data_IF_889090109886
#
_entry.id   IF_889090109886
#
_cell.length_a   1.000
_cell.length_b   1.000
_cell.length_c   1.000
_cell.angle_alpha   90.00
_cell.angle_beta   90.00
_cell.angle_gamma   90.00
#
_symmetry.space_group_name_H-M   'P 1'
#
loop_
_entity.id
_entity.type
_entity.pdbx_description
1 polymer ?
#
# COMPACT_ATOMS: atom_id res chain seq x y z
N UNK A 1 21.55 -18.76 19.44
CA UNK A 1 21.97 -17.33 19.41
C UNK A 1 20.09 -16.37 19.65
N UNK A 2 19.93 -15.69 20.16
CA UNK A 2 19.43 -15.07 19.81
C UNK A 2 19.34 -13.88 18.82
N UNK A 3 18.73 -13.86 17.75
CA UNK A 3 18.68 -12.91 16.76
C UNK A 3 18.79 -11.72 17.04
N UNK A 4 19.97 -11.00 17.04
CA UNK A 4 19.90 -9.32 17.54
C UNK A 4 18.63 -8.73 16.89
N UNK A 5 17.75 -8.20 17.50
CA UNK A 5 16.87 -7.49 16.82
C UNK A 5 17.30 -6.09 16.29
N UNK A 6 17.47 -5.57 15.17
CA UNK A 6 17.78 -4.04 14.94
C UNK A 6 16.75 -3.35 14.74
N UNK A 7 16.85 -1.98 15.04
CA UNK A 7 16.36 -0.85 14.69
C UNK A 7 15.53 -0.49 13.09
N UNK A 8 14.55 -0.19 12.61
CA UNK A 8 14.31 0.18 11.41
C UNK A 8 15.28 1.06 10.49
N UNK A 9 15.98 1.68 10.63
CA UNK A 9 17.23 2.71 9.98
C UNK A 9 18.47 1.42 9.72
N UNK A 10 18.15 0.10 10.74
CA UNK A 10 19.32 -0.86 10.21
C UNK A 10 18.67 -1.74 9.15
N UNK A 11 17.80 -2.22 9.70
CA UNK A 11 16.21 -3.26 8.83
C UNK A 11 16.58 -2.47 7.30
N UNK A 12 16.17 -1.29 7.04
CA UNK A 12 16.20 -0.76 5.82
C UNK A 12 17.15 -0.22 4.73
N UNK A 13 18.28 -0.82 5.41
CA UNK A 13 19.66 -0.47 4.77
C UNK A 13 20.97 -1.82 4.27
N UNK A 14 19.88 -3.16 5.21
CA UNK A 14 21.04 -4.60 5.26
C UNK A 14 20.22 -5.55 5.13
N UNK A 15 18.92 -5.77 5.37
CA UNK A 15 17.79 -7.09 5.53
C UNK A 15 18.15 -7.07 3.43
N UNK A 16 18.43 -8.72 3.51
CA UNK A 16 18.31 -9.12 2.27
C UNK A 16 19.45 -8.74 1.52
N UNK A 17 20.69 -8.12 2.26
CA UNK A 17 21.88 -7.80 1.92
C UNK A 17 22.89 -7.86 3.01
N UNK A 18 22.95 -8.47 3.96
CA UNK A 18 23.56 -8.78 4.95
C UNK A 18 24.71 -9.20 4.67
N UNK A 19 25.13 -10.19 3.39
CA UNK A 19 26.27 -10.20 3.26
C UNK A 19 26.54 -9.92 1.45
N UNK A 20 27.82 -9.55 1.41
CA UNK A 20 28.12 -9.62 -0.55
C UNK A 20 27.64 -10.55 -0.91
N UNK A 21 27.69 -9.76 -2.48
CA UNK A 21 27.32 -10.75 -3.73
C UNK A 21 28.29 -11.83 -3.50
N UNK A 22 27.88 -13.46 -3.27
CA UNK A 22 28.79 -14.10 -3.59
C UNK A 22 29.19 -14.56 -5.10
N UNK A 23 29.28 -14.36 -5.95
CA UNK A 23 30.26 -14.41 -7.00
C UNK A 23 31.54 -13.26 -7.11
N UNK A 24 31.06 -12.02 -6.67
CA UNK A 24 31.38 -10.64 -7.17
C UNK A 24 31.89 -9.99 -5.93
N UNK A 25 31.90 -10.13 -4.81
CA UNK A 25 32.17 -9.57 -3.67
C UNK A 25 31.54 -7.80 -3.28
N UNK A 26 30.53 -7.90 -4.33
CA UNK A 26 29.51 -6.42 -4.57
C UNK A 26 29.11 -5.95 -3.34
N UNK A 27 29.53 -4.94 -2.91
CA UNK A 27 28.82 -4.65 -1.52
C UNK A 27 27.41 -3.84 -2.20
N UNK A 28 27.10 -3.03 -3.11
CA UNK A 28 25.50 -2.84 -3.69
C UNK A 28 25.16 -4.05 -4.38
N UNK A 29 23.86 -3.96 -4.45
CA UNK A 29 22.99 -5.22 -5.18
C UNK A 29 23.24 -4.92 -6.61
N UNK A 30 23.34 -6.22 -6.86
CA UNK A 30 23.68 -6.81 -8.42
C UNK A 30 22.18 -6.57 -9.07
N UNK A 31 21.76 -5.59 -10.88
CA UNK A 31 21.37 -5.98 -11.00
C UNK A 31 21.54 -7.37 -11.92
N UNK A 32 20.42 -8.45 -11.57
CA UNK A 32 20.49 -9.33 -12.58
C UNK A 32 19.08 -8.98 -13.77
N UNK A 33 19.45 -8.76 -14.92
CA UNK A 33 18.83 -8.39 -15.77
C UNK A 33 19.01 -9.35 -16.88
N UNK A 34 18.00 -10.58 -16.19
CA UNK A 34 18.24 -11.42 -16.90
C UNK A 34 16.66 -12.42 -16.97
N UNK A 35 16.23 -13.22 -18.04
CA UNK A 35 15.06 -13.80 -18.12
C UNK A 35 15.09 -15.26 -17.47
N UNK A 36 15.91 -16.08 -17.51
CA UNK A 36 15.82 -17.05 -17.16
C UNK A 36 17.69 -17.55 -16.62
N UNK A 37 17.42 -18.96 -16.47
CA UNK A 37 18.65 -19.64 -15.15
C UNK A 37 18.77 -20.74 -15.50
N UNK A 38 20.10 -20.93 -15.63
CA UNK A 38 21.06 -22.44 -16.11
C UNK A 38 20.27 -23.26 -15.07
N UNK A 39 20.13 -24.50 -15.05
CA UNK A 39 20.28 -26.08 -14.29
C UNK A 39 21.31 -26.70 -14.37
N UNK A 40 21.57 -27.39 -13.46
CA UNK A 40 23.06 -28.19 -13.29
C UNK A 40 22.87 -29.48 -14.46
N UNK A 41 21.54 -29.92 -14.11
CA UNK A 41 20.98 -31.35 -15.41
C UNK A 41 19.85 -31.06 -15.04
N UNK A 42 18.81 -32.40 -15.66
CA UNK A 42 17.79 -32.45 -15.62
C UNK A 42 17.02 -32.99 -14.63
N UNK A 43 17.52 -33.13 -13.74
CA UNK A 43 17.23 -33.65 -11.94
C UNK A 43 16.60 -32.67 -11.45
N UNK A 44 17.86 -31.20 -11.69
CA UNK A 44 18.00 -30.27 -11.18
C UNK A 44 16.82 -29.15 -11.24
N UNK A 45 16.42 -29.50 -12.59
CA UNK A 45 15.48 -28.86 -13.26
C UNK A 45 13.88 -29.22 -12.36
N UNK A 46 13.54 -30.42 -12.76
CA UNK A 46 12.92 -31.08 -12.09
C UNK A 46 12.48 -30.86 -10.33
N UNK A 47 13.14 -30.78 -9.66
CA UNK A 47 13.50 -30.26 -8.45
C UNK A 47 13.03 -28.72 -8.18
N UNK A 48 13.72 -28.21 -8.92
CA UNK A 48 13.16 -26.60 -9.13
C UNK A 48 11.74 -26.25 -9.13
N UNK A 49 11.15 -27.38 -10.26
CA UNK A 49 9.93 -26.88 -10.60
C UNK A 49 8.96 -27.56 -9.97
N UNK A 50 9.22 -28.65 -9.52
CA UNK A 50 8.46 -29.56 -8.30
C UNK A 50 8.47 -28.69 -6.86
N UNK A 51 9.00 -27.63 -7.08
CA UNK A 51 9.43 -27.08 -5.78
C UNK A 51 9.70 -27.77 -4.31
N UNK A 52 10.94 -29.02 -4.80
CA UNK A 52 11.90 -29.16 -4.44
C UNK A 52 13.00 -28.98 -3.96
N UNK A 53 13.61 -28.14 -4.51
CA UNK A 53 14.54 -27.25 -4.63
C UNK A 53 14.19 -25.88 -4.64
N UNK A 54 14.27 -24.96 -3.77
CA UNK A 54 14.58 -23.51 -3.65
C UNK A 54 15.51 -22.48 -4.46
N UNK A 55 15.37 -21.67 -5.74
CA UNK A 55 16.04 -21.23 -6.37
C UNK A 55 15.28 -20.06 -7.53
N UNK A 56 16.00 -19.81 -8.53
CA UNK A 56 15.68 -19.31 -9.31
C UNK A 56 15.53 -20.07 -10.45
N UNK A 57 14.23 -20.11 -11.61
CA UNK A 57 14.14 -20.96 -12.78
C UNK A 57 13.76 -19.63 -13.85
N UNK A 58 12.77 -19.01 -13.31
CA UNK A 58 12.46 -18.03 -14.86
C UNK A 58 12.37 -16.32 -14.12
N UNK A 59 12.84 -15.12 -14.47
CA UNK A 59 12.88 -13.80 -13.86
C UNK A 59 11.62 -13.73 -13.77
N UNK A 60 10.61 -13.95 -14.06
CA UNK A 60 9.21 -13.49 -13.87
C UNK A 60 8.69 -14.05 -12.14
N UNK A 61 9.31 -15.06 -12.29
CA UNK A 61 8.92 -16.29 -10.51
C UNK A 61 9.65 -15.57 -9.62
N UNK A 62 10.87 -15.37 -10.36
CA UNK A 62 12.40 -14.91 -9.23
C UNK A 62 13.47 -14.47 -9.72
N UNK A 63 14.02 -13.23 -9.11
CA UNK A 63 15.00 -12.65 -9.26
C UNK A 63 15.77 -12.19 -8.48
N UNK A 64 16.97 -12.30 -8.40
CA UNK A 64 17.89 -12.17 -6.72
C UNK A 64 17.36 -10.58 -6.36
N UNK A 65 17.46 -9.76 -7.13
CA UNK A 65 17.55 -7.99 -7.26
C UNK A 65 16.30 -8.33 -6.46
N UNK A 66 15.04 -8.93 -6.87
CA UNK A 66 13.66 -8.67 -6.87
C UNK A 66 13.59 -9.20 -5.11
N UNK A 67 14.22 -10.64 -5.18
CA UNK A 67 13.85 -10.64 -3.69
C UNK A 67 14.67 -10.12 -3.17
N UNK A 68 15.98 -9.56 -2.85
CA UNK A 68 16.30 -8.37 -1.73
C UNK A 68 15.20 -7.42 -1.41
N UNK A 69 14.42 -6.64 -2.14
CA UNK A 69 13.38 -5.62 -2.32
C UNK A 69 12.62 -6.82 -1.22
N UNK A 70 12.19 -7.62 -1.76
CA UNK A 70 10.61 -8.36 -1.41
C UNK A 70 11.52 -8.75 0.34
N UNK A 71 12.40 -9.35 0.68
CA UNK A 71 12.86 -9.63 2.00
C UNK A 71 13.21 -8.35 2.75
N UNK A 72 13.51 -7.48 2.38
CA UNK A 72 13.79 -6.08 2.83
C UNK A 72 12.17 -5.35 3.08
N UNK A 73 11.27 -4.97 2.53
CA UNK A 73 9.73 -5.00 2.65
C UNK A 73 8.93 -5.38 3.77
N UNK A 74 9.15 -6.84 3.24
CA UNK A 74 8.54 -7.61 4.73
C UNK A 74 9.24 -7.60 6.22
N UNK A 75 10.49 -7.49 6.21
CA UNK A 75 11.04 -7.27 7.29
C UNK A 75 10.53 -6.09 7.85
N UNK A 76 10.62 -4.52 7.17
CA UNK A 76 10.44 -3.51 7.81
C UNK A 76 9.09 -3.57 8.18
N UNK A 77 8.07 -4.66 7.30
CA UNK A 77 6.73 -4.08 7.74
C UNK A 77 6.73 -5.34 8.90
N UNK A 78 7.56 -6.00 9.46
CA UNK A 78 6.99 -7.11 10.19
C UNK A 78 6.50 -8.60 10.02
N UNK A 79 6.54 -8.63 8.59
CA UNK A 79 5.71 -9.96 7.93
C UNK A 79 6.86 -11.40 7.63
N UNK A 80 6.38 -12.08 7.04
CA UNK A 80 7.32 -13.52 7.38
C UNK A 80 7.82 -13.17 5.60
N UNK A 81 7.18 -13.08 4.37
CA UNK A 81 7.64 -13.07 3.39
C UNK A 81 6.92 -12.04 2.21
N UNK A 82 7.49 -11.47 1.29
CA UNK A 82 6.86 -10.19 0.87
C UNK A 82 7.04 -10.88 -1.13
N UNK A 83 6.62 -10.30 -1.76
CA UNK A 83 6.15 -10.26 -3.41
C UNK A 83 5.74 -9.38 -3.62
N UNK A 84 7.16 -8.73 -4.93
CA UNK A 84 7.09 -7.89 -5.43
C UNK A 84 6.58 -7.70 -7.21
N UNK A 85 5.90 -6.87 -7.66
CA UNK A 85 4.87 -6.59 -8.84
C UNK A 85 4.99 -5.71 -9.35
N UNK A 86 4.58 -5.57 -10.71
CA UNK A 86 4.55 -4.25 -11.56
C UNK A 86 4.14 -2.87 -10.84
N UNK A 87 2.96 -2.96 -10.13
CA UNK A 87 2.41 -1.58 -9.71
C UNK A 87 1.88 -1.82 -8.26
N UNK A 88 1.67 -1.23 -7.74
CA UNK A 88 0.27 -1.08 -6.67
C UNK A 88 -0.95 -1.60 -6.48
N UNK A 89 -1.47 -1.22 -8.11
CA UNK A 89 -2.18 -2.02 -8.60
C UNK A 89 -2.38 -3.54 -8.79
N UNK A 90 -1.65 -4.21 -9.48
CA UNK A 90 -1.10 -5.24 -9.22
C UNK A 90 -0.88 -5.75 -8.55
N UNK A 91 -0.63 -5.65 -6.97
CA UNK A 91 -0.48 -5.45 -5.37
C UNK A 91 -2.16 -6.10 -5.03
N UNK A 92 -2.72 -4.80 -5.67
CA UNK A 92 -4.11 -5.19 -4.71
C UNK A 92 -4.91 -6.30 -5.49
N UNK A 93 -4.69 -6.26 -6.87
CA UNK A 93 -5.58 -7.13 -7.38
C UNK A 93 -5.31 -9.11 -7.61
N UNK A 94 -3.75 -9.06 -6.96
CA UNK A 94 -2.60 -10.25 -6.72
C UNK A 94 -3.69 -10.80 -5.43
N UNK A 95 -3.62 -9.99 -4.54
CA UNK A 95 -4.01 -10.32 -2.85
C UNK A 95 -5.12 -10.83 -2.83
N UNK A 96 -6.44 -9.69 -3.78
CA UNK A 96 -7.70 -9.96 -3.89
C UNK A 96 -7.89 -11.63 -4.68
N UNK A 97 -7.70 -11.32 -5.75
CA UNK A 97 -7.71 -12.81 -6.70
C UNK A 97 -7.10 -13.76 -5.56
N UNK A 98 -6.02 -14.00 -5.22
CA UNK A 98 -5.46 -15.18 -4.17
C UNK A 98 -6.67 -15.64 -3.26
N UNK A 99 -7.86 -15.56 -3.42
CA UNK A 99 -8.58 -15.55 -1.87
C UNK A 99 -10.11 -15.75 -2.92
N UNK A 100 -10.04 -14.78 -3.53
CA UNK A 100 -11.77 -14.72 -3.90
C UNK A 100 -12.14 -15.18 -5.50
N UNK A 101 -13.19 -15.82 -5.18
CA UNK A 101 -13.56 -16.60 -6.81
C UNK A 101 -15.38 -16.13 -7.44
N UNK A 102 -15.72 -16.51 -8.54
CA UNK A 102 -17.03 -15.87 -8.46
C UNK A 102 -18.18 -17.16 -7.07
N UNK A 103 -19.04 -15.61 -7.06
CA UNK A 103 -19.61 -15.66 -5.92
C UNK A 103 -19.30 -15.07 -4.47
N UNK A 104 -18.04 -14.98 -4.30
CA UNK A 104 -17.84 -14.60 -3.34
C UNK A 104 -17.75 -13.24 -3.13
N UNK A 105 -17.83 -12.56 -1.95
CA UNK A 105 -18.05 -11.24 -1.37
C UNK A 105 -17.10 -10.30 -0.82
N UNK A 106 -16.62 -9.29 -0.83
CA UNK A 106 -15.42 -8.18 -0.02
C UNK A 106 -16.31 -7.28 0.70
N UNK A 107 -15.99 -7.02 2.10
CA UNK A 107 -16.17 -5.52 2.67
C UNK A 107 -14.90 -4.56 2.56
N UNK A 108 -15.03 -3.66 2.13
CA UNK A 108 -14.22 -2.35 1.62
C UNK A 108 -14.67 -1.11 2.28
N UNK A 109 -13.54 -0.65 2.53
CA UNK A 109 -13.56 0.77 3.24
C UNK A 109 -14.40 1.70 2.01
N UNK A 110 -14.94 2.96 2.20
CA UNK A 110 -15.73 3.97 1.64
C UNK A 110 -14.52 5.32 1.11
N UNK A 111 -13.36 5.28 1.69
CA UNK A 111 -12.62 5.95 2.03
C UNK A 111 -11.20 5.64 1.13
N UNK A 112 -11.04 4.49 0.00
CA UNK A 112 -10.51 3.93 -0.63
C UNK A 112 -9.20 4.57 -1.82
N UNK A 113 -8.44 4.52 -2.21
CA UNK A 113 -7.88 4.98 -3.44
C UNK A 113 -8.74 4.75 -4.74
N UNK A 114 -9.29 5.53 -5.84
CA UNK A 114 -10.34 5.69 -6.91
C UNK A 114 -9.93 4.44 -7.75
N UNK A 115 -8.66 3.49 -7.56
CA UNK A 115 -8.02 2.85 -8.25
C UNK A 115 -8.48 1.47 -7.84
N UNK A 116 -8.60 1.36 -5.96
CA UNK A 116 -8.96 0.43 -5.52
C UNK A 116 -10.46 0.22 -5.31
N UNK A 117 -11.12 1.55 -5.47
CA UNK A 117 -12.66 1.40 -5.52
C UNK A 117 -13.23 0.93 -6.59
N UNK A 118 -12.48 1.85 -7.76
CA UNK A 118 -12.99 1.04 -9.01
C UNK A 118 -12.45 -0.89 -9.42
N UNK A 119 -11.77 -1.13 -9.18
CA UNK A 119 -11.30 -2.88 -8.84
C UNK A 119 -12.06 -3.53 -8.30
N UNK A 120 -12.69 -2.92 -7.15
CA UNK A 120 -13.80 -3.73 -6.10
C UNK A 120 -15.10 -3.87 -6.80
N UNK A 121 -15.28 -2.62 -6.85
CA UNK A 121 -16.71 -2.13 -6.79
C UNK A 121 -17.18 -2.73 -8.51
N UNK A 122 -16.47 -2.47 -9.64
CA UNK A 122 -16.77 -2.70 -10.95
C UNK A 122 -16.03 -3.74 -11.76
N UNK A 123 -14.64 -3.44 -11.77
CA UNK A 123 -13.69 -4.42 -12.49
C UNK A 123 -14.24 -6.26 -12.20
N UNK A 124 -14.17 -6.27 -10.53
CA UNK A 124 -14.18 -7.62 -9.58
C UNK A 124 -15.75 -8.27 -10.09
N UNK A 125 -16.41 -7.04 -9.77
CA UNK A 125 -18.15 -7.61 -10.14
C UNK A 125 -18.33 -8.22 -11.87
N UNK A 126 -17.47 -7.72 -12.65
CA UNK A 126 -17.59 -8.75 -13.95
C UNK A 126 -17.07 -9.99 -13.99
N UNK A 127 -16.26 -10.22 -12.77
CA UNK A 127 -16.34 -11.60 -12.13
C UNK A 127 -17.09 -12.50 -11.15
N UNK A 128 -18.08 -12.06 -11.31
CA UNK A 128 -19.15 -12.71 -10.04
C UNK A 128 -18.94 -12.53 -8.97
N UNK A 129 -17.87 -11.32 -8.08
CA UNK A 129 -17.40 -10.84 -6.91
C UNK A 129 -18.40 -9.92 -6.66
N UNK A 130 -19.22 -9.74 -5.42
CA UNK A 130 -19.60 -8.89 -4.92
C UNK A 130 -19.02 -8.51 -4.00
N UNK A 131 -19.33 -7.13 -3.73
CA UNK A 131 -19.49 -6.06 -2.70
C UNK A 131 -19.84 -5.18 -1.43
N UNK A 132 -19.55 -4.84 -0.36
CA UNK A 132 -20.15 -3.89 0.17
C UNK A 132 -19.26 -2.97 0.09
N UNK A 133 -19.63 -1.66 -0.13
CA UNK A 133 -18.47 -0.31 0.67
C UNK A 133 -19.29 0.43 1.44
N UNK A 134 -18.07 0.43 2.81
CA UNK A 134 -19.34 1.04 3.93
C UNK A 134 -17.89 1.60 5.14
N UNK A 135 -18.04 2.65 5.34
CA UNK A 135 -17.41 3.22 6.25
C UNK A 135 -16.72 2.16 7.72
N UNK A 136 -15.81 1.71 7.70
CA UNK A 136 -15.05 0.51 8.75
C UNK A 136 -14.56 0.94 9.91
N UNK A 137 -14.83 1.86 10.12
CA UNK A 137 -14.68 2.51 11.41
C UNK A 137 -15.89 2.48 12.46
N UNK A 138 -17.04 2.38 11.56
CA UNK A 138 -18.56 2.07 12.29
C UNK A 138 -18.53 0.42 12.27
N UNK A 139 -18.02 0.15 13.73
CA UNK A 139 -17.99 -1.33 13.73
C UNK A 139 -19.34 -1.88 12.95
N UNK A 140 -20.39 -1.60 13.61
CA UNK A 140 -22.22 -1.96 13.52
C UNK A 140 -22.15 -2.04 12.49
N UNK A 141 -22.13 -1.21 11.36
CA UNK A 141 -22.22 -0.98 9.72
C UNK A 141 -21.32 -2.13 9.22
N UNK A 142 -20.15 -2.62 9.43
CA UNK A 142 -18.88 -3.18 9.30
C UNK A 142 -19.51 -5.03 9.88
N UNK A 143 -20.06 -4.92 11.04
CA UNK A 143 -20.79 -5.99 11.23
C UNK A 143 -21.75 -6.43 10.32
N UNK A 144 -22.95 -5.65 10.48
CA UNK A 144 -24.05 -5.83 9.32
C UNK A 144 -23.81 -6.06 7.76
N UNK A 145 -22.21 -5.84 7.42
CA UNK A 145 -21.78 -6.01 5.79
C UNK A 145 -21.21 -7.32 5.84
N UNK A 146 -20.92 -7.88 6.56
CA UNK A 146 -20.07 -9.35 6.54
C UNK A 146 -21.90 -10.19 6.31
N UNK A 147 -21.16 -11.25 5.27
CA UNK A 147 -21.98 -12.26 4.82
C UNK A 147 -21.39 -13.54 4.71
N UNK A 148 -21.98 -14.84 4.87
CA UNK A 148 -21.51 -15.87 5.00
C UNK A 148 -20.51 -16.25 3.40
N UNK A 149 -20.89 -14.84 2.72
CA UNK A 149 -19.74 -15.59 1.51
C UNK A 149 -18.62 -14.24 1.27
N UNK A 150 -18.65 -13.90 2.80
CA UNK A 150 -17.05 -12.58 2.76
C UNK A 150 -15.72 -13.33 3.02
N UNK A 151 -15.14 -12.70 2.04
CA UNK A 151 -14.19 -13.54 2.24
C UNK A 151 -13.33 -12.71 2.86
N UNK A 152 -13.02 -11.06 3.01
CA UNK A 152 -11.84 -10.48 3.53
C UNK A 152 -12.55 -8.73 3.93
N UNK A 153 -12.04 -8.21 4.63
CA UNK A 153 -12.44 -6.66 4.75
C UNK A 153 -11.03 -6.22 4.14
N UNK A 154 -11.49 -4.81 3.09
CA UNK A 154 -10.33 -4.73 2.91
C UNK A 154 -10.12 -2.92 3.06
N UNK A 155 -9.16 -2.55 3.50
CA UNK A 155 -9.02 -0.91 4.42
C UNK A 155 -7.57 -0.74 3.47
N UNK A 156 -7.46 1.23 3.83
CA UNK A 156 -6.24 1.66 4.05
C UNK A 156 -6.02 2.27 4.91
N UNK A 157 -4.28 2.05 5.53
CA UNK A 157 -4.30 2.83 6.75
C UNK A 157 -4.49 4.11 6.68
N UNK A 158 -4.50 5.43 5.71
CA UNK A 158 -5.20 6.39 5.73
C UNK A 158 -5.62 6.42 4.33
N UNK A 159 -6.71 7.15 4.28
CA UNK A 159 -8.04 7.36 3.46
C UNK A 159 -7.18 8.43 2.43
N UNK A 160 -7.97 8.28 0.92
CA UNK A 160 -7.14 9.04 -0.41
C UNK A 160 -9.03 9.57 -0.58
N UNK A 161 -9.32 10.96 -0.77
CA UNK A 161 -7.91 12.31 -0.21
C UNK A 161 -7.76 12.85 0.99
N UNK A 162 -8.71 12.28 1.80
CA UNK A 162 -9.01 13.37 3.29
C UNK A 162 -7.53 12.74 4.08
N UNK A 163 -7.22 11.83 4.62
CA UNK A 163 -6.29 11.00 5.32
C UNK A 163 -7.27 10.94 6.93
N UNK A 164 -8.12 10.43 6.14
CA UNK A 164 -8.47 9.19 7.42
C UNK A 164 -8.08 8.36 7.81
N UNK A 165 -8.53 8.05 9.51
CA UNK A 165 -7.21 7.17 9.76
C UNK A 165 -7.96 5.71 10.51
N UNK A 166 -7.52 4.74 9.72
CA UNK A 166 -8.06 3.10 9.63
C UNK A 166 -8.11 2.84 11.35
N UNK A 167 -9.10 2.15 12.38
CA UNK A 167 -9.10 1.92 13.25
C UNK A 167 -8.69 0.20 13.11
N UNK A 168 -6.94 -0.17 12.72
CA UNK A 168 -6.68 -1.42 12.45
C UNK A 168 -7.39 -2.80 13.37
N UNK A 169 -6.73 -2.62 14.51
CA UNK A 169 -7.27 -3.76 15.71
C UNK A 169 -8.59 -3.66 15.81
N UNK A 170 -9.22 -2.88 15.84
CA UNK A 170 -10.93 -2.93 15.82
C UNK A 170 -11.60 -3.60 14.44
N UNK A 171 -11.08 -3.09 13.46
CA UNK A 171 -11.81 -3.71 12.17
C UNK A 171 -10.93 -5.24 12.46
N UNK A 172 -9.49 -5.72 12.22
CA UNK A 172 -9.24 -7.25 12.35
C UNK A 172 -9.70 -7.90 13.75
N UNK A 173 -10.21 -7.48 14.62
CA UNK A 173 -10.96 -8.42 15.87
C UNK A 173 -12.87 -8.51 15.19
N UNK A 174 -13.26 -7.68 14.33
CA UNK A 174 -14.22 -8.05 13.63
C UNK A 174 -14.30 -9.04 12.74
N UNK A 175 -13.30 -8.55 11.45
CA UNK A 175 -12.81 -9.69 10.62
C UNK A 175 -12.39 -11.19 11.43
N UNK A 176 -11.53 -11.42 12.21
CA UNK A 176 -10.90 -12.55 12.29
C UNK A 176 -12.31 -13.05 13.09
N UNK A 177 -13.27 -12.30 14.20
CA UNK A 177 -14.66 -13.15 14.76
C UNK A 177 -15.13 -14.15 13.47
N UNK A 178 -15.15 -13.49 12.33
CA UNK A 178 -15.63 -13.79 11.15
C UNK A 178 -14.93 -15.06 10.40
N UNK A 179 -13.63 -15.56 10.70
CA UNK A 179 -12.82 -16.12 10.46
C UNK A 179 -12.41 -15.27 8.79
N UNK A 180 -12.26 -14.42 8.47
CA UNK A 180 -11.70 -13.77 7.71
C UNK A 180 -10.46 -12.98 7.80
N UNK A 181 -9.65 -12.79 6.68
CA UNK A 181 -8.47 -11.98 6.75
C UNK A 181 -8.59 -10.55 6.76
N UNK A 182 -7.80 -9.89 7.00
CA UNK A 182 -7.87 -7.97 6.98
C UNK A 182 -6.97 -8.11 5.82
N UNK A 183 -7.01 -7.19 4.68
CA UNK A 183 -5.96 -6.99 4.04
C UNK A 183 -5.86 -4.81 3.63
N UNK A 184 -4.72 -4.82 4.48
CA UNK A 184 -4.71 -3.45 4.67
C UNK A 184 -3.81 -2.80 3.43
N UNK A 185 -4.05 -1.40 2.83
CA UNK A 185 -3.01 -0.78 1.99
C UNK A 185 -2.33 0.17 2.80
N UNK A 186 -0.89 -0.41 2.89
CA UNK A 186 -0.22 0.76 3.69
C UNK A 186 0.85 1.40 2.97
N UNK A 187 0.54 2.07 1.75
CA UNK A 187 0.59 3.01 0.92
C UNK A 187 0.88 4.42 1.46
N UNK A 188 0.21 4.59 2.44
CA UNK A 188 0.69 6.24 2.92
C UNK A 188 0.88 5.83 4.08
N UNK A 189 1.12 5.53 5.10
CA UNK A 189 1.47 4.86 5.83
C UNK A 189 2.92 4.68 6.53
N UNK A 190 3.16 4.11 5.44
CA UNK A 190 4.53 3.28 5.07
C UNK A 190 5.22 2.35 6.23
N UNK A 191 5.81 1.42 6.13
CA UNK A 191 6.53 0.40 7.41
C UNK A 191 7.08 1.23 8.52
N UNK A 192 7.24 2.84 8.06
CA UNK A 192 8.09 3.67 9.43
C UNK A 192 7.03 4.14 10.25
N UNK A 193 5.84 4.70 9.64
CA UNK A 193 5.23 5.55 10.56
C UNK A 193 4.09 4.48 10.78
N UNK A 194 3.67 3.47 10.64
CA UNK A 194 2.81 2.10 11.12
C UNK A 194 2.86 0.94 10.35
N UNK A 195 3.05 -0.17 11.14
CA UNK A 195 2.88 -1.85 10.80
C UNK A 195 1.87 -2.37 11.10
N UNK A 196 0.84 -2.28 10.21
CA UNK A 196 -0.52 -2.91 10.33
C UNK A 196 -0.53 -4.42 10.66
N UNK A 197 0.57 -5.04 10.20
CA UNK A 197 0.74 -6.66 10.78
C UNK A 197 0.85 -6.65 12.35
N UNK A 198 1.37 -5.39 13.17
CA UNK A 198 1.32 -5.42 14.70
C UNK A 198 0.26 -5.16 15.01
N UNK A 199 -0.99 -4.22 14.37
CA UNK A 199 -2.11 -3.74 14.71
C UNK A 199 -3.26 -5.08 14.65
N UNK A 200 -2.92 -6.35 13.30
CA UNK A 200 -4.53 -7.31 13.49
C UNK A 200 -4.21 -7.32 11.75
N UNK A 201 -3.41 -7.03 10.75
CA UNK A 201 -3.34 -7.32 9.60
C UNK A 201 -3.31 -8.23 9.20
N UNK A 202 -3.54 -9.46 8.59
CA UNK A 202 -2.77 -10.35 7.70
C UNK A 202 -2.08 -10.16 6.88
N UNK A 203 -2.94 -9.36 6.06
CA UNK A 203 -1.40 -9.45 4.61
C UNK A 203 -1.81 -7.57 4.44
N UNK A 204 -0.55 -6.83 4.03
CA UNK A 204 -0.47 -5.84 3.84
C UNK A 204 0.14 -5.37 1.94
N UNK A 205 -0.50 -4.46 1.83
CA UNK A 205 -0.08 -4.25 0.08
C UNK A 205 0.51 -2.54 0.14
N UNK A 206 1.08 -2.84 -0.40
CA UNK A 206 1.85 -1.50 -1.19
C UNK A 206 1.83 -0.77 -2.57
N UNK A 207 1.89 0.35 -2.77
CA UNK A 207 1.88 0.94 -4.29
C UNK A 207 3.84 1.44 -3.57
N UNK A 208 4.67 0.37 -3.90
CA UNK A 208 5.76 1.02 -4.26
C UNK A 208 6.50 2.23 -4.79
N UNK A 209 5.32 2.85 -5.96
CA UNK A 209 5.48 3.56 -6.78
C UNK A 209 5.90 5.25 -5.80
N UNK A 210 5.40 5.12 -4.54
CA UNK A 210 4.77 6.59 -3.72
C UNK A 210 5.93 6.63 -3.03
N UNK A 211 5.67 6.50 -1.24
CA UNK A 211 6.52 6.81 -0.76
C UNK A 211 7.82 5.78 -0.46
N UNK A 212 8.09 4.38 -0.91
CA UNK A 212 8.86 3.50 -1.09
C UNK A 212 9.93 4.10 -1.90
N UNK A 213 9.29 4.44 -3.32
CA UNK A 213 10.47 5.11 -4.01
C UNK A 213 10.56 6.38 -4.31
N UNK A 214 9.31 7.21 -3.78
CA UNK A 214 10.04 8.49 -3.41
C UNK A 214 10.30 9.95 -4.34
N UNK A 215 10.30 9.25 -5.70
CA UNK A 215 10.67 10.42 -6.71
C UNK A 215 10.03 10.28 -7.93
N UNK A 216 8.89 9.75 -8.05
CA UNK A 216 8.31 9.54 -9.14
C UNK A 216 8.82 8.75 -10.44
N UNK A 217 9.94 8.16 -10.21
CA UNK A 217 10.52 7.35 -11.15
C UNK A 217 10.08 6.01 -11.57
N UNK A 218 10.06 5.37 -11.23
CA UNK A 218 9.78 3.64 -11.09
C UNK A 218 8.16 3.02 -10.64
N UNK A 219 7.35 2.41 -11.30
CA UNK A 219 6.35 1.59 -11.05
C UNK A 219 6.64 0.34 -10.21
N UNK A 220 5.74 -0.01 -9.14
CA UNK A 220 6.13 -1.21 -8.30
C UNK A 220 4.92 -1.07 -7.74
N UNK A 221 4.46 -2.32 -7.22
CA UNK A 221 3.79 -2.98 -6.12
C UNK A 221 4.84 -3.99 -5.06
N UNK A 222 4.11 -4.27 -3.85
CA UNK A 222 4.63 -5.27 -2.86
C UNK A 222 3.70 -5.84 -2.35
N UNK A 223 2.87 -6.78 -2.13
CA UNK A 223 2.82 -7.84 -0.96
C UNK A 223 3.37 -8.39 0.01
N UNK A 224 2.99 -8.46 1.33
CA UNK A 224 3.54 -8.95 2.58
C UNK A 224 2.55 -9.52 2.88
N UNK A 225 3.03 -10.87 3.46
CA UNK A 225 2.14 -12.10 4.07
C UNK A 225 2.88 -11.81 5.31
N UNK A 226 1.91 -11.45 6.50
CA UNK A 226 2.41 -11.30 7.91
C UNK A 226 1.95 -12.49 8.67
N UNK A 227 1.56 -13.61 7.97
CA UNK A 227 1.98 -15.26 8.60
C UNK A 227 0.45 -15.47 9.77
N UNK A 228 -0.13 -14.64 9.93
CA UNK A 228 -0.99 -14.31 11.29
C UNK A 228 -2.31 -14.81 11.12
N UNK A 229 -2.56 -15.58 9.62
CA UNK A 229 -4.28 -16.03 9.59
C UNK A 229 -4.06 -17.83 9.19
N UNK A 230 -4.29 -18.70 10.39
CA UNK A 230 -4.29 -19.62 9.84
C UNK A 230 -5.63 -20.32 8.69
N UNK A 231 -4.92 -20.27 7.52
CA UNK A 231 -5.47 -21.48 6.13
C UNK A 231 -5.94 -22.18 6.01
N UNK A 232 -5.54 -23.44 7.53
CA UNK A 232 -5.94 -24.46 7.18
C UNK A 232 -6.84 -24.58 8.01
N UNK A 233 -6.95 -24.01 9.06
CA UNK A 233 -8.38 -23.86 9.97
C UNK A 233 -9.31 -23.52 9.05
N UNK A 234 -9.50 -22.84 8.32
CA UNK A 234 -10.63 -21.63 7.47
C UNK A 234 -10.33 -22.55 5.53
N UNK A 235 -10.22 -24.16 6.12
CA UNK A 235 -9.80 -24.88 4.60
C UNK A 235 -10.66 -24.75 3.49
N UNK A 236 -12.16 -24.66 4.18
CA UNK A 236 -13.73 -24.62 3.65
C UNK A 236 -14.12 -23.49 2.66
N UNK A 237 -13.36 -22.20 3.42
CA UNK A 237 -13.71 -20.92 3.10
C UNK A 237 -12.42 -20.33 2.13
N UNK A 238 -11.16 -21.08 2.14
CA UNK A 238 -10.35 -20.92 1.47
C UNK A 238 -9.22 -22.18 0.72
N UNK A 239 -9.92 -22.95 -0.04
CA UNK A 239 -9.47 -23.79 -0.64
C UNK A 239 -8.44 -23.40 -1.65
N UNK A 240 -8.53 -22.58 -2.13
CA UNK A 240 -7.14 -22.07 -2.80
C UNK A 240 -5.57 -22.60 -2.36
N UNK A 241 -6.11 -22.36 -1.03
CA UNK A 241 -4.79 -22.22 -0.04
C UNK A 241 -4.34 -23.46 0.62
N UNK A 242 -5.92 -24.22 1.17
CA UNK A 242 -5.81 -25.04 1.83
C UNK A 242 -6.29 -26.43 1.70
N UNK A 243 -6.56 -26.69 0.24
CA UNK A 243 -6.90 -27.37 -0.18
C UNK A 243 -5.82 -27.96 -1.85
N UNK A 244 -5.95 -29.18 -1.86
CA UNK A 244 -4.88 -29.50 -3.06
C UNK A 244 -5.14 -29.08 -4.72
N UNK A 245 -4.25 -27.84 -5.04
CA UNK A 245 -3.63 -27.56 -6.19
C UNK A 245 -3.11 -28.37 -7.11
N UNK A 246 -4.80 -28.19 -8.35
CA UNK A 246 -4.26 -29.17 -9.57
C UNK A 246 -3.56 -28.86 -10.61
N UNK A 247 -2.93 -27.21 -10.63
CA UNK A 247 -2.05 -26.85 -11.23
C UNK A 247 -0.75 -27.64 -10.51
N UNK A 248 -0.34 -27.82 -9.70
CA UNK A 248 0.96 -28.14 -8.67
C UNK A 248 0.53 -29.42 -7.76
N UNK A 249 0.36 -30.47 -9.25
CA UNK A 249 0.17 -31.94 -8.62
C UNK A 249 -0.72 -32.14 -7.54
N UNK A 250 -1.33 -31.22 -6.89
CA UNK A 250 -1.89 -31.55 -5.40
C UNK A 250 -1.61 -31.17 -4.62
N UNK A 251 -0.33 -30.14 -4.38
CA UNK A 251 0.27 -29.42 -3.42
C UNK A 251 -0.87 -28.59 -2.89
N UNK A 252 -0.62 -28.38 -1.11
CA UNK A 252 -1.59 -27.34 -0.61
C UNK A 252 -0.52 -26.61 -0.02
N UNK A 253 -0.51 -25.26 -0.66
CA UNK A 253 0.08 -24.39 -0.17
C UNK A 253 0.75 -23.92 1.31
N UNK A 254 -0.49 -23.92 2.06
CA UNK A 254 -0.69 -23.89 3.93
C UNK A 254 0.20 -24.95 4.16
N UNK A 255 0.46 -26.35 3.25
CA UNK A 255 1.51 -27.20 3.82
C UNK A 255 2.79 -27.20 3.48
N UNK A 256 3.15 -26.45 2.60
CA UNK A 256 4.82 -26.57 1.12
C UNK A 256 4.93 -25.11 1.85
N UNK A 257 4.39 -24.17 1.95
CA UNK A 257 5.04 -22.90 2.88
C UNK A 257 4.73 -22.51 3.60
N UNK A 258 3.49 -22.56 4.28
CA UNK A 258 3.71 -22.53 5.75
C UNK A 258 3.09 -21.39 6.36
N UNK A 259 3.67 -20.25 6.81
CA UNK A 259 3.49 -18.95 6.98
C UNK A 259 3.34 -18.11 5.49
N UNK A 260 4.28 -18.50 4.80
CA UNK A 260 4.32 -17.94 3.78
C UNK A 260 3.12 -18.30 2.35
N UNK A 261 2.52 -18.89 2.83
CA UNK A 261 1.41 -19.65 2.11
C UNK A 261 0.98 -18.59 0.99
N UNK A 262 0.32 -17.56 1.09
CA UNK A 262 -0.31 -16.39 0.70
C UNK A 262 0.26 -16.05 -0.29
N UNK A 263 1.17 -15.53 0.16
CA UNK A 263 2.56 -15.05 -1.25
C UNK A 263 3.01 -15.93 -2.30
N UNK A 264 3.34 -17.29 -1.30
CA UNK A 264 3.92 -18.01 -2.34
C UNK A 264 2.82 -18.82 -3.85
N UNK A 265 1.58 -18.82 -3.12
CA UNK A 265 0.61 -19.22 -4.24
C UNK A 265 0.45 -18.56 -5.40
N UNK A 266 0.24 -16.51 -4.43
CA UNK A 266 0.43 -15.50 -6.14
C UNK A 266 1.74 -16.19 -6.59
N UNK A 267 2.68 -15.83 -6.10
CA UNK A 267 4.10 -16.33 -7.38
C UNK A 267 4.07 -17.04 -8.10
N UNK A 268 3.14 -19.03 -7.19
CA UNK A 268 3.29 -19.91 -8.29
C UNK A 268 2.70 -19.95 -9.09
N UNK A 269 1.17 -19.66 -8.95
CA UNK A 269 0.07 -19.53 -9.85
C UNK A 269 -0.02 -17.86 -10.47
N UNK A 270 -1.29 -17.15 -9.58
CA UNK A 270 -1.23 -15.93 -10.39
C UNK A 270 0.01 -14.99 -10.70
N UNK A 271 0.79 -14.89 -10.87
CA UNK A 271 2.34 -14.25 -11.24
C UNK A 271 2.72 -14.85 -12.52
N UNK A 272 2.94 -16.20 -12.02
CA UNK A 272 3.01 -17.06 -12.95
C UNK A 272 2.41 -16.67 -14.25
N UNK A 273 1.13 -16.93 -14.26
CA UNK A 273 -0.03 -17.46 -15.29
C UNK A 273 -0.18 -15.76 -15.90
N UNK A 274 -0.86 -14.63 -15.22
CA UNK A 274 -1.34 -13.22 -15.34
C UNK A 274 0.17 -12.27 -16.02
N UNK A 275 1.45 -12.32 -14.88
CA UNK A 275 2.37 -11.72 -15.87
C UNK A 275 2.89 -10.49 -15.10
N UNK A 276 2.54 -10.23 -13.75
CA UNK A 276 2.68 -8.43 -13.65
C UNK A 276 3.61 -8.68 -13.15
N UNK A 277 5.24 -8.82 -13.42
CA UNK A 277 6.51 -9.01 -12.85
C UNK A 277 6.85 -7.87 -12.64
N UNK A 278 7.79 -7.50 -11.31
CA UNK A 278 8.63 -6.32 -11.98
C UNK A 278 9.67 -6.54 -12.59
N UNK A 279 10.50 -5.38 -13.21
CA UNK A 279 11.57 -5.51 -13.91
C UNK A 279 12.50 -5.38 -12.50
N UNK A 280 13.65 -6.13 -12.85
CA UNK A 280 15.38 -5.84 -11.69
C UNK A 280 15.50 -4.62 -11.47
N UNK A 281 15.46 -3.97 -12.88
CA UNK A 281 15.79 -2.33 -12.95
C UNK A 281 14.76 -1.59 -11.95
N UNK A 282 13.89 -1.91 -11.73
CA UNK A 282 12.47 -1.32 -11.31
C UNK A 282 12.75 -1.42 -9.62
N UNK A 283 13.21 -2.56 -9.62
CA UNK A 283 13.06 -3.37 -8.12
C UNK A 283 14.50 -2.50 -7.65
N UNK A 284 15.62 -2.15 -8.05
CA UNK A 284 16.85 -1.60 -7.85
C UNK A 284 16.48 -0.14 -7.48
N UNK A 285 16.03 0.39 -8.39
CA UNK A 285 15.56 1.86 -7.84
C UNK A 285 14.54 1.89 -6.84
N UNK A 286 13.60 1.42 -6.64
CA UNK A 286 12.83 1.04 -5.71
C UNK A 286 13.70 0.74 -4.27
N UNK A 287 14.53 0.28 -4.23
CA UNK A 287 15.87 -0.51 -2.86
C UNK A 287 16.29 1.01 -2.78
N UNK A 288 16.86 1.40 -3.70
CA UNK A 288 17.65 2.80 -3.26
C UNK A 288 16.59 4.04 -2.72
N UNK A 289 15.37 4.10 -3.06
CA UNK A 289 14.17 4.85 -2.25
C UNK A 289 14.21 4.37 -0.68
N UNK A 290 14.22 2.54 -0.79
CA UNK A 290 13.69 2.34 0.58
C UNK A 290 14.68 3.05 1.55
N UNK A 291 15.98 2.48 0.83
CA UNK A 291 16.87 3.03 1.87
C UNK A 291 17.12 4.56 2.73
N UNK A 292 16.40 5.37 2.36
CA UNK A 292 16.01 6.73 2.53
C UNK A 292 15.08 6.90 3.08
N UNK A 293 13.83 5.43 3.27
CA UNK A 293 12.50 5.92 3.37
C UNK A 293 12.46 6.50 5.12
N UNK A 294 13.03 6.18 5.73
CA UNK A 294 12.68 7.06 7.04
C UNK A 294 12.86 8.45 7.13
N UNK A 295 14.19 8.81 7.27
CA UNK A 295 14.42 10.19 6.73
C UNK A 295 13.67 11.32 5.69
N UNK A 296 13.22 10.59 4.58
CA UNK A 296 12.35 11.32 4.32
C UNK A 296 11.05 11.48 4.54
N UNK A 297 10.64 10.24 4.99
CA UNK A 297 9.17 10.63 5.65
C UNK A 297 9.05 11.42 6.85
N UNK A 298 10.06 11.18 7.87
CA UNK A 298 10.33 12.29 9.03
C UNK A 298 9.97 14.09 8.02
N UNK A 299 11.15 14.47 7.11
CA UNK A 299 10.57 15.29 6.65
C UNK A 299 9.27 15.66 5.93
N UNK A 300 8.32 14.62 5.60
CA UNK A 300 7.63 14.95 5.02
C UNK A 300 6.35 14.99 5.98
N UNK A 301 6.40 14.54 7.11
CA UNK A 301 5.56 14.95 7.99
C UNK A 301 5.87 16.08 9.03
N UNK A 302 7.20 16.32 9.09
CA UNK A 302 7.40 17.92 9.72
C UNK A 302 6.95 18.39 8.94
N UNK A 303 7.47 18.95 7.70
CA UNK A 303 6.94 19.71 6.54
C UNK A 303 5.44 20.38 6.25
N UNK A 304 4.69 18.82 6.17
CA UNK A 304 3.16 18.86 6.56
C UNK A 304 2.49 19.54 7.78
N UNK A 305 3.21 19.19 8.67
CA UNK A 305 2.14 19.43 10.17
C UNK A 305 2.63 21.12 10.46
N UNK A 306 3.84 21.73 9.71
CA UNK A 306 3.53 22.96 9.93
C UNK A 306 3.14 23.63 8.88
N UNK A 307 2.73 22.84 7.64
CA UNK A 307 1.64 23.80 6.52
C UNK A 307 0.47 23.54 6.94
N UNK A 308 -0.54 22.46 7.54
CA UNK A 308 -1.59 22.21 8.72
C UNK A 308 -1.24 23.39 9.59
N UNK A 309 -0.93 23.39 10.47
CA UNK A 309 -0.70 24.78 11.50
C UNK A 309 -0.63 26.06 10.67
N UNK A 310 -0.48 26.35 9.92
CA UNK A 310 -0.20 27.49 8.82
C UNK A 310 -1.41 28.00 7.59
N UNK A 311 -2.01 26.54 7.54
CA UNK A 311 -3.31 26.75 6.81
C UNK A 311 -4.37 26.66 7.41
N UNK A 312 -4.24 26.20 8.47
CA UNK A 312 -5.47 26.20 9.40
C UNK A 312 -6.16 27.38 10.38
N UNK A 313 -4.83 28.42 10.40
CA UNK A 313 -5.01 30.12 10.63
C UNK A 313 -6.08 30.89 9.57
N UNK A 314 -5.71 30.28 8.20
CA UNK A 314 -5.47 31.40 7.22
C UNK A 314 -7.09 32.00 6.98
N UNK A 315 -7.17 32.71 6.64
CA UNK A 315 -8.80 32.96 6.51
C UNK A 315 -9.41 32.65 4.92
N UNK A 316 -8.51 32.70 4.43
CA UNK A 316 -9.59 32.21 3.22
C UNK A 316 -9.45 30.52 2.68
N UNK A 317 -8.76 29.68 3.65
CA UNK A 317 -8.54 28.34 3.91
C UNK A 317 -9.96 27.73 4.72
N UNK A 318 -11.00 28.06 4.75
CA UNK A 318 -11.95 27.59 5.84
C UNK A 318 -12.38 26.01 6.56
N UNK A 319 -11.14 25.75 5.89
CA UNK A 319 -11.19 24.15 6.16
C UNK A 319 -9.98 23.39 5.86
N UNK A 320 -9.22 22.62 6.85
CA UNK A 320 -8.11 21.89 6.78
C UNK A 320 -8.36 20.68 7.09
N UNK A 321 -8.55 19.46 6.36
CA UNK A 321 -8.46 17.95 6.80
C UNK A 321 -7.49 17.68 7.06
N UNK A 322 -6.76 17.81 8.07
CA UNK A 322 -5.81 16.62 8.69
C UNK A 322 -6.11 16.29 10.00
N UNK A 323 -5.86 14.65 10.00
CA UNK A 323 -6.00 14.28 11.44
C UNK A 323 -5.22 14.88 13.05
N UNK A 324 -4.21 15.28 12.54
CA UNK A 324 -3.08 15.40 13.98
C UNK A 324 -4.29 17.06 14.61
N UNK A 325 -5.31 17.72 13.89
CA UNK A 325 -6.31 18.76 14.43
C UNK A 325 -6.92 17.98 15.39
N UNK A 326 -7.11 19.21 16.85
CA UNK A 326 -7.89 18.58 17.66
C UNK A 326 -9.47 18.29 17.93
N UNK A 327 -9.86 18.95 16.69
CA UNK A 327 -11.27 19.42 16.08
C UNK A 327 -11.69 18.14 14.99
N UNK A 328 -10.77 17.17 14.48
CA UNK A 328 -10.94 16.02 13.71
C UNK A 328 -11.50 14.89 14.15
N UNK A 329 -12.69 14.29 13.19
CA UNK A 329 -12.88 12.86 14.05
C UNK A 329 -12.18 11.96 14.34
N UNK A 330 -10.80 12.09 13.47
CA UNK A 330 -10.08 10.68 13.84
C UNK A 330 -8.92 11.08 14.93
N UNK A 331 -8.99 12.49 15.32
CA UNK A 331 -8.05 12.95 16.28
C UNK A 331 -7.28 12.03 17.21
N UNK A 332 -8.31 11.13 18.05
CA UNK A 332 -8.08 9.85 18.86
C UNK A 332 -6.89 9.09 18.40
N UNK A 333 -7.63 8.54 16.95
CA UNK A 333 -6.77 7.33 16.37
C UNK A 333 -5.71 7.70 15.63
N UNK A 334 -5.35 9.02 15.34
CA UNK A 334 -4.07 9.60 14.85
C UNK A 334 -3.35 9.67 16.01
N UNK A 335 -3.39 10.19 17.35
CA UNK A 335 -2.77 9.89 18.58
C UNK A 335 -2.36 8.45 18.63
N UNK A 336 -3.14 7.89 18.60
CA UNK A 336 -3.03 6.03 19.13
C UNK A 336 -2.20 5.25 18.00
N UNK A 337 -2.26 5.18 16.85
CA UNK A 337 -1.59 4.71 15.26
C UNK A 337 -0.06 5.36 14.93
N UNK A 338 0.00 7.21 14.90
CA UNK A 338 0.99 7.86 14.46
C UNK A 338 1.58 9.14 15.41
N UNK A 339 2.10 8.08 17.02
CA UNK A 339 2.68 9.15 17.80
C UNK A 339 3.55 9.81 17.53
N UNK A 340 4.41 9.89 16.05
CA UNK A 340 5.37 10.38 15.73
C UNK A 340 4.87 11.58 14.73
N UNK A 341 3.74 11.36 14.43
CA UNK A 341 2.80 12.24 13.41
C UNK A 341 2.89 11.51 12.10
N UNK A 342 2.22 12.36 11.24
CA UNK A 342 1.77 10.88 9.76
C UNK A 342 0.99 12.03 9.03
N UNK A 343 0.69 11.61 7.97
CA UNK A 343 -0.77 12.69 6.83
C UNK A 343 0.23 13.71 6.32
N UNK A 344 1.13 13.17 5.64
CA UNK A 344 1.95 14.40 4.51
C UNK A 344 1.00 14.59 3.36
N UNK A 345 -0.25 14.06 3.17
CA UNK A 345 -1.21 14.15 1.98
C UNK A 345 -2.31 14.24 2.59
N UNK A 346 -2.89 15.59 2.14
CA UNK A 346 -4.23 15.89 3.03
C UNK A 346 -4.93 17.06 1.85
N UNK A 347 -6.24 17.11 2.47
CA UNK A 347 -7.08 18.33 1.56
C UNK A 347 -7.27 19.16 2.63
N UNK A 348 -7.66 20.33 1.74
CA UNK A 348 -8.35 21.82 1.93
C UNK A 348 -9.37 22.27 1.45
N UNK A 349 -9.76 22.94 1.96
CA UNK A 349 -11.21 24.09 1.10
C UNK A 349 -10.56 24.67 1.17
N UNK A 350 -10.73 25.22 -0.02
CA UNK A 350 -10.66 27.18 -0.50
C UNK A 350 -11.77 27.74 -0.60
N UNK A 351 -12.04 28.88 0.04
CA UNK A 351 -13.18 30.02 0.11
C UNK A 351 -13.59 30.92 -1.25
N UNK A 352 -14.42 30.35 -1.67
CA UNK A 352 -15.17 30.76 -3.25
C UNK A 352 -15.71 29.60 -3.49
N UNK A 353 -15.01 28.28 -4.13
CA UNK A 353 -15.64 27.20 -4.72
C UNK A 353 -14.49 26.91 -5.73
N UNK A 354 -14.78 26.29 -7.05
CA UNK A 354 -14.22 25.46 -8.29
C UNK A 354 -13.30 26.35 -8.61
N UNK A 355 -13.40 28.03 -9.13
CA UNK A 355 -12.51 28.65 -9.80
C UNK A 355 -11.44 29.38 -9.20
N UNK A 356 -12.13 29.49 -7.58
CA UNK A 356 -10.83 30.22 -6.45
C UNK A 356 -9.93 28.94 -6.12
N UNK A 357 -10.45 27.73 -6.08
CA UNK A 357 -9.58 26.38 -6.06
C UNK A 357 -8.90 26.50 -7.36
N UNK A 358 -9.16 26.42 -8.22
CA UNK A 358 -8.11 26.27 -9.37
C UNK A 358 -7.30 27.35 -9.80
N UNK A 359 -7.56 28.94 -9.31
CA UNK A 359 -6.88 29.96 -9.53
C UNK A 359 -5.69 29.77 -8.51
N UNK A 360 -5.94 29.49 -7.19
CA UNK A 360 -4.95 28.59 -6.45
C UNK A 360 -3.84 27.99 -6.57
N UNK A 361 -4.30 26.88 -7.13
CA UNK A 361 -3.69 26.08 -7.81
C UNK A 361 -2.61 26.47 -9.06
N UNK A 362 -3.30 27.18 -10.08
CA UNK A 362 -2.54 27.61 -11.04
C UNK A 362 -1.70 28.68 -10.77
N UNK A 363 -1.79 29.01 -9.36
CA UNK A 363 -0.91 30.15 -9.09
C UNK A 363 0.29 30.11 -8.60
N UNK A 364 0.75 28.31 -8.05
CA UNK A 364 1.53 27.91 -7.27
C UNK A 364 2.94 27.67 -8.49
N UNK A 365 3.69 28.00 -7.57
CA UNK A 365 4.99 27.77 -8.26
C UNK A 365 6.38 26.43 -8.27
N UNK A 366 6.00 25.75 -7.14
CA UNK A 366 6.64 25.05 -6.10
C UNK A 366 6.03 23.47 -6.28
N UNK A 367 4.62 23.44 -5.85
CA UNK A 367 3.72 22.42 -6.27
C UNK A 367 3.41 22.17 -7.94
N UNK A 368 3.72 20.93 -7.91
CA UNK A 368 3.51 20.40 -9.30
C UNK A 368 2.09 20.04 -9.63
N UNK A 369 1.25 20.17 -10.28
CA UNK A 369 0.35 19.79 -10.83
C UNK A 369 0.00 18.45 -11.36
N UNK A 370 -0.18 17.35 -11.12
CA UNK A 370 -0.19 16.12 -11.37
C UNK A 370 -0.86 15.16 -10.51
N UNK A 371 -1.05 13.96 -11.25
CA UNK A 371 -2.13 12.86 -10.65
C UNK A 371 -1.12 11.80 -10.23
N UNK A 372 -0.35 12.25 -8.79
CA UNK A 372 1.12 11.29 -7.80
C UNK A 372 0.65 12.40 -6.55
N UNK A 373 1.36 11.35 -5.74
CA UNK A 373 1.61 11.58 -4.16
C UNK A 373 2.60 11.11 -3.79
N UNK A 374 2.77 11.76 -2.60
CA UNK A 374 4.18 10.84 -2.26
C UNK A 374 5.73 11.16 -2.79
N UNK A 375 5.71 11.98 -3.25
CA UNK A 375 6.92 12.16 -4.15
C UNK A 375 7.84 13.46 -3.30
N UNK A 376 9.11 13.31 -3.54
CA UNK A 376 9.92 14.27 -2.44
C UNK A 376 9.71 15.81 -3.09
N UNK A 377 8.94 15.83 -4.02
CA UNK A 377 8.62 17.34 -4.69
C UNK A 377 7.05 17.90 -4.01
N UNK A 378 6.76 18.73 -3.52
CA UNK A 378 5.41 18.94 -3.34
C UNK A 378 4.19 19.02 -4.59
N UNK A 379 2.80 17.96 -4.47
CA UNK A 379 2.17 18.36 -5.09
C UNK A 379 0.63 18.68 -4.90
N UNK A 380 0.07 19.21 -5.78
CA UNK A 380 -1.36 19.53 -5.75
C UNK A 380 -1.94 18.94 -6.92
N UNK A 381 -3.66 18.33 -6.35
CA UNK A 381 -4.22 17.98 -7.35
C UNK A 381 -5.95 18.71 -7.08
N UNK A 382 -6.80 19.30 -7.58
CA UNK A 382 -8.49 19.42 -7.93
C UNK A 382 -9.03 17.87 -7.69
N UNK A 383 -9.24 16.87 -6.46
CA UNK A 383 -10.28 15.73 -6.79
C UNK A 383 -11.28 15.86 -7.17
N UNK A 384 -11.93 16.81 -7.21
CA UNK A 384 -13.19 16.68 -7.85
C UNK A 384 -13.46 17.06 -9.41
N UNK A 385 -12.30 17.34 -9.85
CA UNK A 385 -12.70 17.74 -11.42
C UNK A 385 -11.25 16.66 -12.18
N UNK A 386 -10.80 16.07 -11.66
CA UNK A 386 -9.38 15.13 -11.83
C UNK A 386 -9.76 13.73 -11.36
N UNK A 387 -9.34 13.81 -9.78
CA UNK A 387 -9.25 11.59 -9.92
C UNK A 387 -10.32 10.83 -9.00
N UNK A 388 -11.36 12.08 -9.23
CA UNK A 388 -12.68 11.57 -8.32
C UNK A 388 -13.86 12.10 -9.16
N UNK A 389 -13.37 12.45 -10.37
CA UNK A 389 -14.44 13.16 -11.08
C UNK A 389 -15.21 12.04 -12.20
N UNK A 390 -15.22 10.51 -11.64
CA UNK A 390 -16.06 9.71 -12.45
C UNK A 390 -17.19 8.84 -11.35
N UNK A 391 -17.15 10.04 -10.05
CA UNK A 391 -18.08 9.43 -8.93
C UNK A 391 -19.46 10.47 -9.00
N UNK A 392 -19.84 9.89 -8.75
CA UNK A 392 -22.00 10.78 -8.36
C UNK A 392 -21.50 11.61 -7.24
N UNK A 393 -22.51 12.26 -7.63
CA UNK A 393 -22.24 13.85 -6.67
C UNK A 393 -22.94 13.00 -5.23
N UNK A 394 -23.42 11.90 -5.46
CA UNK A 394 -24.01 12.03 -3.88
C UNK A 394 -22.13 10.84 -3.35
N UNK A 395 -21.45 10.79 -3.96
CA UNK A 395 -20.46 9.70 -3.66
C UNK A 395 -19.40 10.48 -3.25
N UNK A 396 -19.08 11.73 -3.85
CA UNK A 396 -18.64 12.62 -3.50
C UNK A 396 -18.82 13.52 -2.12
N UNK A 397 -19.91 13.50 -2.34
CA UNK A 397 -20.86 14.05 -1.23
C UNK A 397 -20.37 12.90 0.33
N UNK A 398 -20.27 11.86 0.04
CA UNK A 398 -19.92 10.64 1.04
C UNK A 398 -18.09 10.81 1.50
N UNK A 399 -17.50 11.19 0.63
CA UNK A 399 -16.39 11.27 0.82
C UNK A 399 -15.71 13.13 0.88
N UNK A 400 -16.57 13.56 1.55
CA UNK A 400 -16.26 15.21 1.84
C UNK A 400 -15.28 15.75 0.98
N UNK A 401 -15.51 15.56 -0.52
CA UNK A 401 -15.15 16.29 -1.81
C UNK A 401 -16.15 16.67 -2.23
N UNK A 402 -15.49 18.35 -2.05
CA UNK A 402 -16.80 19.48 -2.60
C UNK A 402 -15.97 20.21 -3.85
N UNK A 403 -16.64 21.24 -4.46
CA UNK A 403 -15.66 22.10 -5.50
C UNK A 403 -14.79 23.23 -5.10
N UNK A 404 -14.60 23.40 -3.85
CA UNK A 404 -13.51 23.78 -3.35
C UNK A 404 -12.48 23.18 -2.48
N UNK A 405 -12.44 21.52 -2.36
CA UNK A 405 -11.68 20.73 -2.45
C UNK A 405 -10.25 20.40 -3.03
N UNK A 406 -9.05 20.80 -2.69
CA UNK A 406 -7.94 20.79 -3.08
C UNK A 406 -6.71 19.67 -2.22
N UNK A 407 -6.26 18.79 -3.20
CA UNK A 407 -5.20 17.26 -2.24
C UNK A 407 -4.01 18.67 -2.35
N UNK A 408 -3.55 18.31 -1.33
CA UNK A 408 -1.62 18.74 -1.34
C UNK A 408 -1.46 17.43 -0.84
N UNK A 409 0.06 16.94 -1.56
CA UNK A 409 1.29 16.52 -0.68
C UNK A 409 2.53 16.41 -0.52
N UNK A 410 2.99 17.08 0.22
CA UNK A 410 3.79 18.02 0.99
C UNK A 410 5.38 16.99 0.72
N UNK A 411 6.00 18.12 -0.21
CA UNK A 411 7.38 17.05 -0.05
C UNK A 411 8.61 17.61 1.11
N UNK A 412 9.79 17.73 0.81
CA UNK A 412 10.36 17.87 1.50
C UNK A 412 11.43 19.00 1.37
N UNK A 413 10.96 20.04 0.62
CA UNK A 413 11.57 21.05 -0.02
C UNK A 413 11.86 22.16 1.70
N UNK A 414 12.78 22.78 1.40
CA UNK A 414 12.85 23.63 2.77
C UNK A 414 10.97 24.56 2.95
N UNK A 415 11.06 24.25 4.12
CA UNK A 415 9.78 24.23 4.98
C UNK A 415 8.77 26.18 4.29
N UNK A 416 9.87 27.17 4.44
CA UNK A 416 9.80 28.55 4.31
C UNK A 416 9.35 28.78 2.74
N UNK A 417 10.20 27.79 2.32
CA UNK A 417 9.72 28.21 0.36
C UNK A 417 8.42 27.34 0.58
N UNK A 418 7.75 26.63 0.59
CA UNK A 418 6.65 25.52 0.93
C UNK A 418 5.37 27.04 1.36
N UNK A 419 5.85 27.76 2.16
CA UNK A 419 4.79 28.52 3.02
C UNK A 419 4.71 29.50 2.35
N UNK A 420 6.15 30.12 1.79
CA UNK A 420 6.02 31.49 0.78
C UNK A 420 5.38 31.08 -0.46
N UNK A 421 4.78 29.83 -1.20
CA UNK A 421 4.56 29.36 -2.45
C UNK A 421 3.33 29.47 -2.01
N UNK A 422 2.35 29.09 -0.86
CA UNK A 422 1.21 28.59 -0.58
C UNK A 422 0.85 30.05 -0.24
N UNK A 423 1.85 31.21 0.34
CA UNK A 423 1.11 32.40 0.54
C UNK A 423 0.77 33.29 -0.56
N UNK A 424 1.71 33.11 -1.27
CA UNK A 424 1.57 33.80 -2.53
C UNK A 424 0.27 33.63 -3.85
N UNK A 425 -0.19 32.31 -3.65
CA UNK A 425 -1.09 31.66 -4.33
C UNK A 425 -2.34 32.11 -3.79
N UNK A 426 -2.49 31.78 -1.80
CA UNK A 426 -3.38 32.30 -1.52
C UNK A 426 -3.76 33.59 -1.73
N UNK A 427 -2.76 34.83 -1.87
CA UNK A 427 -2.64 36.18 -2.05
C UNK A 427 -3.59 36.67 -3.34
N UNK A 428 -3.29 35.74 -4.50
CA UNK A 428 -4.18 35.86 -5.22
C UNK A 428 -5.56 35.30 -6.02
N UNK A 429 -6.03 34.41 -4.72
CA UNK A 429 -7.86 34.24 -4.77
C UNK A 429 -8.33 35.66 -3.86
#
# INVERSE_FOLDING_TARGET
MATKKYHFETLQLHVGQEQPDPTTDARAVPIYQTTSYVFRNSQHAADRFGLRDAGNIYGRLTNPTQGVFEDRVAALEGGVAGLAVASGAAAVTYALQNILSQGDHIVAADNLYGGSFNLITHTLATQGITNTIVNVNNLEALEAAIQPNTKVVYAETFGNPNSDVTDIEAIAEVAHRHNIPLIVDNTFGTPYLIRPIEHGADIVVHSATKFIGGHGTSLGGVIVDGGTFDWKANADKFPTLAKPDPSYHGAIFADVAGKAAFVTRIRAVILRDTGAAISPFNAFILLQGLETLSLRVERHVENALKVVDYLSKHPKVPKVNHPSLPGHPDHALYQKYFPNGGGSIFTIEIKGGEKEAWKFIDSLEIFSLLANVADVKSLVIHPYTTTHSQMTPEELAQQHITPSTVRLSIGIEHIDDIIDDLAQALDKI
#
